data_IF_764766926869
#
_entry.id   IF_764766926869
#
_cell.length_a   1.000
_cell.length_b   1.000
_cell.length_c   1.000
_cell.angle_alpha   90.00
_cell.angle_beta   90.00
_cell.angle_gamma   90.00
#
_symmetry.space_group_name_H-M   'P 1'
#
loop_
_entity.id
_entity.type
_entity.pdbx_description
1 polymer ?
#
# COMPACT_ATOMS: atom_id res chain seq x y z
N UNK A 1 -0.37 -14.90 8.81
CA UNK A 1 0.34 -15.97 8.19
C UNK A 1 1.09 -16.41 8.46
N UNK A 2 1.35 -17.38 8.02
CA UNK A 2 2.72 -18.43 8.63
C UNK A 2 3.71 -17.90 7.74
N UNK A 3 4.60 -17.22 8.12
CA UNK A 3 5.92 -17.07 7.19
C UNK A 3 6.55 -17.72 6.40
N UNK A 4 6.36 -19.03 7.52
CA UNK A 4 7.39 -19.89 6.32
C UNK A 4 7.08 -20.52 5.25
N UNK A 5 5.21 -20.21 4.87
CA UNK A 5 4.79 -20.71 3.82
C UNK A 5 4.94 -19.64 2.90
N UNK A 6 4.79 -18.29 3.29
CA UNK A 6 5.20 -17.33 2.30
C UNK A 6 6.57 -17.18 1.25
N UNK A 7 7.67 -18.16 2.58
CA UNK A 7 8.63 -17.61 1.62
C UNK A 7 8.96 -19.44 0.34
N UNK A 8 7.92 -19.81 0.81
CA UNK A 8 7.90 -21.01 0.03
C UNK A 8 7.52 -20.87 -1.06
N UNK A 9 6.13 -20.29 -0.66
CA UNK A 9 5.23 -19.99 -2.78
C UNK A 9 6.03 -18.83 -2.88
N UNK A 10 6.95 -17.61 -2.65
CA UNK A 10 7.86 -17.17 -3.24
C UNK A 10 8.51 -17.73 -3.88
N UNK A 11 9.34 -18.70 -3.20
CA UNK A 11 10.49 -19.70 -4.41
C UNK A 11 9.36 -20.68 -4.86
N UNK A 12 8.47 -21.04 -4.98
CA UNK A 12 7.90 -21.77 -5.79
C UNK A 12 7.81 -20.36 -7.29
N UNK A 13 6.88 -19.41 -7.12
CA UNK A 13 6.74 -18.60 -8.40
C UNK A 13 8.02 -17.77 -8.58
N UNK A 14 8.78 -17.56 -7.99
CA UNK A 14 10.02 -17.23 -8.58
C UNK A 14 10.62 -18.83 -10.29
N UNK A 15 10.65 -19.64 -9.24
CA UNK A 15 10.85 -20.93 -10.56
C UNK A 15 9.71 -21.09 -11.21
N UNK A 16 8.49 -20.89 -11.39
CA UNK A 16 7.61 -20.80 -12.42
C UNK A 16 7.57 -20.04 -13.32
N UNK A 17 8.39 -18.52 -12.45
CA UNK A 17 8.69 -17.37 -13.37
C UNK A 17 10.01 -17.54 -14.12
N UNK A 18 10.84 -17.64 -13.59
CA UNK A 18 11.80 -18.16 -14.42
C UNK A 18 12.14 -19.25 -15.63
N UNK A 19 11.33 -20.09 -15.58
CA UNK A 19 11.09 -21.10 -16.84
C UNK A 19 10.27 -20.56 -17.96
N UNK A 20 9.37 -19.11 -17.63
CA UNK A 20 8.89 -18.57 -18.82
C UNK A 20 10.09 -17.90 -19.43
N UNK A 21 11.14 -17.65 -19.09
CA UNK A 21 12.12 -16.94 -19.39
C UNK A 21 13.40 -18.04 -20.21
N UNK A 22 13.71 -18.01 -21.47
CA UNK A 22 14.55 -18.79 -22.28
C UNK A 22 15.81 -18.34 -22.24
N UNK A 23 16.97 -19.31 -21.78
CA UNK A 23 18.18 -19.18 -21.80
C UNK A 23 18.97 -20.04 -22.87
N UNK A 24 19.74 -19.49 -23.74
CA UNK A 24 20.37 -20.07 -25.00
C UNK A 24 19.11 -20.93 -25.45
N UNK A 25 17.85 -20.59 -25.91
CA UNK A 25 16.71 -21.33 -26.41
C UNK A 25 16.08 -22.38 -25.93
N UNK A 26 16.70 -22.45 -24.52
CA UNK A 26 15.77 -23.56 -23.00
C UNK A 26 14.90 -22.41 -22.03
N UNK A 27 14.00 -23.03 -21.51
CA UNK A 27 13.40 -22.55 -20.24
C UNK A 27 14.61 -22.68 -19.13
N UNK A 28 14.69 -21.06 -18.45
CA UNK A 28 15.39 -21.36 -17.26
C UNK A 28 15.29 -22.33 -16.32
N UNK A 29 16.04 -23.20 -15.86
CA UNK A 29 16.12 -23.41 -14.59
C UNK A 29 16.67 -23.16 -13.13
N UNK A 30 16.21 -22.73 -12.15
CA UNK A 30 16.54 -22.08 -11.00
C UNK A 30 16.59 -23.32 -9.52
N UNK A 31 17.88 -23.35 -9.54
CA UNK A 31 17.36 -24.17 -8.14
C UNK A 31 17.41 -23.12 -6.94
N UNK A 32 16.41 -23.91 -5.73
CA UNK A 32 15.71 -23.72 -4.59
C UNK A 32 17.13 -22.69 -3.86
N UNK A 33 18.48 -22.98 -3.95
CA UNK A 33 19.61 -22.32 -3.11
C UNK A 33 19.72 -21.29 -3.92
N UNK A 34 19.09 -20.86 -5.14
CA UNK A 34 19.72 -19.59 -5.67
C UNK A 34 18.51 -18.59 -5.47
N UNK A 35 17.50 -18.57 -4.83
CA UNK A 35 16.56 -18.01 -4.70
C UNK A 35 16.39 -17.70 -2.96
N UNK A 36 17.05 -15.92 -2.99
CA UNK A 36 16.73 -15.42 -1.39
C UNK A 36 15.63 -14.37 -1.25
N UNK A 37 14.96 -15.46 -0.26
CA UNK A 37 14.04 -14.24 0.12
C UNK A 37 13.89 -13.63 1.47
N UNK A 38 13.69 -12.09 1.59
CA UNK A 38 14.50 -11.42 3.05
C UNK A 38 13.98 -9.96 2.78
N UNK A 39 14.31 -9.61 3.48
CA UNK A 39 14.50 -7.67 3.96
C UNK A 39 15.35 -7.31 3.41
N UNK A 40 15.29 -5.61 2.20
CA UNK A 40 15.57 -4.66 2.24
C UNK A 40 15.21 -4.05 2.21
N UNK A 41 16.33 -3.29 3.47
CA UNK A 41 15.71 -1.68 4.31
C UNK A 41 15.88 -0.25 3.16
N UNK A 42 16.19 -0.26 2.85
CA UNK A 42 16.09 1.27 1.60
C UNK A 42 16.27 0.76 0.30
N UNK A 43 15.16 0.23 -0.32
CA UNK A 43 15.02 -0.37 -1.15
C UNK A 43 15.03 0.41 -2.90
N UNK A 44 15.71 1.83 -2.41
CA UNK A 44 15.74 2.86 -3.18
C UNK A 44 17.33 2.76 -3.28
N UNK A 45 18.46 1.54 -2.69
CA UNK A 45 19.57 1.75 -2.73
C UNK A 45 20.19 0.62 -3.53
N UNK A 46 21.04 0.92 -4.90
CA UNK A 46 20.99 0.14 -5.67
C UNK A 46 22.26 -1.28 -5.34
N UNK A 47 22.07 -2.58 -5.59
CA UNK A 47 23.05 -3.26 -4.41
C UNK A 47 22.64 -3.37 -3.08
N UNK A 48 21.40 -3.22 -2.39
CA UNK A 48 21.22 -3.22 -0.87
C UNK A 48 21.43 -4.98 -0.63
N UNK A 49 21.75 -4.74 0.40
CA UNK A 49 21.62 -5.98 2.01
C UNK A 49 20.43 -6.68 1.75
N UNK A 50 20.52 -7.83 1.75
CA UNK A 50 19.20 -8.36 2.22
C UNK A 50 19.21 -9.30 2.77
N UNK A 51 18.61 -8.93 3.66
CA UNK A 51 18.77 -9.26 5.44
C UNK A 51 17.89 -10.51 5.45
N UNK A 52 18.26 -11.92 5.94
CA UNK A 52 17.34 -13.58 5.81
C UNK A 52 16.55 -13.40 7.46
N UNK A 53 17.07 -13.05 8.29
CA UNK A 53 17.04 -13.36 9.46
C UNK A 53 15.40 -12.33 10.38
N UNK A 54 15.14 -11.97 9.46
CA UNK A 54 13.43 -10.92 10.23
C UNK A 54 12.49 -11.62 8.74
N UNK A 55 12.16 -12.88 8.71
CA UNK A 55 11.15 -13.37 7.83
C UNK A 55 9.66 -12.56 7.90
N UNK A 56 9.31 -11.45 9.16
CA UNK A 56 7.93 -10.81 9.23
C UNK A 56 8.16 -9.86 8.39
N UNK A 57 8.92 -9.62 7.77
CA UNK A 57 9.77 -8.25 7.04
C UNK A 57 10.00 -8.23 5.90
N UNK A 58 10.09 -9.79 4.64
CA UNK A 58 10.34 -10.31 3.86
C UNK A 58 9.45 -9.47 2.88
N UNK A 59 10.57 -8.36 1.99
CA UNK A 59 10.10 -7.43 0.79
C UNK A 59 10.24 -7.49 -0.12
N UNK A 60 11.57 -8.63 -0.37
CA UNK A 60 12.49 -8.50 -1.57
C UNK A 60 12.41 -10.28 -1.59
N UNK A 61 12.87 -10.24 -2.79
CA UNK A 61 13.26 -11.74 -3.67
C UNK A 61 14.28 -11.77 -4.71
N UNK A 62 15.12 -12.22 -4.31
CA UNK A 62 16.76 -12.43 -5.27
C UNK A 62 16.57 -13.45 -5.96
N UNK A 63 16.83 -13.72 -7.00
CA UNK A 63 16.97 -15.02 -7.79
C UNK A 63 18.55 -14.95 -8.80
N UNK A 64 19.10 -15.69 -8.23
CA UNK A 64 20.41 -16.24 -9.46
C UNK A 64 19.76 -17.19 -10.33
N UNK A 65 20.10 -16.86 -11.76
CA UNK A 65 20.20 -17.92 -12.32
C UNK A 65 21.35 -18.32 -13.13
N UNK A 66 21.87 -19.52 -13.00
CA UNK A 66 23.65 -20.14 -13.46
C UNK A 66 23.37 -20.76 -14.61
N UNK A 67 24.27 -20.76 -15.77
CA UNK A 67 24.44 -21.46 -16.55
C UNK A 67 26.00 -22.72 -16.22
N UNK A 68 25.65 -23.54 -15.75
CA UNK A 68 26.82 -24.19 -15.45
C UNK A 68 26.95 -25.80 -16.25
N UNK A 69 28.04 -26.94 -15.68
CA UNK A 69 27.51 -27.95 -16.45
C UNK A 69 26.30 -28.49 -16.23
N UNK A 70 26.05 -27.97 -14.77
CA UNK A 70 25.42 -29.10 -14.12
C UNK A 70 23.44 -28.53 -14.40
N UNK A 71 23.51 -27.20 -14.50
CA UNK A 71 22.49 -26.13 -14.54
C UNK A 71 22.52 -25.78 -15.46
N UNK A 72 21.37 -25.54 -16.45
CA UNK A 72 21.26 -24.71 -17.93
C UNK A 72 22.04 -25.13 -18.75
N UNK A 73 23.39 -25.71 -18.36
CA UNK A 73 24.29 -25.95 -19.12
C UNK A 73 25.20 -24.47 -19.81
N UNK A 74 26.18 -24.80 -19.83
CA UNK A 74 27.62 -23.55 -19.91
C UNK A 74 27.11 -23.12 -21.21
N UNK A 75 27.69 -21.19 -21.64
CA UNK A 75 27.66 -21.13 -22.82
C UNK A 75 28.93 -21.59 -23.39
N UNK A 76 28.96 -22.08 -25.19
CA UNK A 76 29.38 -22.55 -25.09
C UNK A 76 30.74 -21.26 -25.87
N UNK A 77 31.79 -21.42 -26.44
CA UNK A 77 32.56 -20.60 -27.00
C UNK A 77 32.82 -20.75 -28.30
N UNK A 78 33.00 -20.07 -29.10
CA UNK A 78 33.05 -20.46 -30.61
C UNK A 78 34.36 -20.62 -31.03
N UNK A 79 35.44 -18.76 -30.78
CA UNK A 79 36.49 -18.83 -31.11
C UNK A 79 37.11 -19.27 -30.48
N UNK A 80 37.10 -19.26 -28.76
CA UNK A 80 38.24 -19.68 -28.21
C UNK A 80 38.51 -20.77 -28.13
N UNK A 81 38.16 -21.82 -29.03
CA UNK A 81 38.25 -23.66 -28.32
C UNK A 81 39.35 -23.99 -29.19
N UNK A 82 39.92 -22.91 -30.47
CA UNK A 82 41.03 -22.77 -31.27
C UNK A 82 42.29 -22.97 -30.19
N UNK A 83 41.95 -22.31 -28.77
CA UNK A 83 42.78 -22.19 -27.80
C UNK A 83 42.70 -22.88 -26.72
N UNK A 84 41.99 -23.93 -26.65
CA UNK A 84 41.32 -25.14 -25.97
C UNK A 84 40.33 -25.26 -24.62
N UNK A 85 39.68 -23.80 -24.70
CA UNK A 85 38.60 -23.65 -24.05
C UNK A 85 36.87 -23.72 -25.07
N UNK A 86 36.77 -24.48 -24.19
CA UNK A 86 35.51 -24.75 -25.42
C UNK A 86 34.00 -24.40 -24.38
N UNK A 87 34.03 -23.79 -23.14
CA UNK A 87 32.81 -22.96 -22.62
C UNK A 87 33.26 -22.46 -21.55
N UNK A 88 32.39 -21.48 -21.08
CA UNK A 88 32.47 -20.99 -19.91
C UNK A 88 31.17 -20.82 -19.01
N UNK A 89 30.94 -20.99 -17.45
CA UNK A 89 30.18 -20.90 -16.53
C UNK A 89 29.62 -19.53 -16.71
N UNK A 90 28.25 -19.10 -16.54
CA UNK A 90 28.12 -17.67 -16.37
C UNK A 90 26.66 -17.66 -15.35
N UNK A 91 26.55 -16.64 -14.65
CA UNK A 91 25.34 -16.24 -13.67
C UNK A 91 24.74 -14.71 -13.92
N UNK A 92 23.62 -15.02 -13.88
CA UNK A 92 22.92 -13.60 -13.08
C UNK A 92 21.88 -13.42 -11.95
N UNK A 93 22.09 -12.25 -11.95
CA UNK A 93 21.33 -12.08 -10.40
C UNK A 93 20.50 -10.84 -11.01
N UNK A 94 19.05 -10.72 -10.31
CA UNK A 94 18.56 -9.70 -10.36
C UNK A 94 17.47 -9.88 -8.83
N UNK A 95 17.59 -8.83 -8.12
CA UNK A 95 16.45 -8.35 -6.75
C UNK A 95 15.26 -7.50 -7.40
N UNK A 96 14.06 -8.29 -6.86
CA UNK A 96 12.49 -7.69 -6.84
C UNK A 96 12.37 -7.11 -5.47
N UNK A 97 11.78 -5.86 -5.18
CA UNK A 97 11.96 -5.27 -4.01
C UNK A 97 10.65 -4.43 -4.11
N UNK A 98 9.83 -4.26 -3.07
CA UNK A 98 8.34 -3.51 -3.30
C UNK A 98 8.61 -3.51 -1.34
N UNK A 99 7.33 -2.44 -1.04
CA UNK A 99 7.35 -1.60 0.30
C UNK A 99 6.20 -2.59 0.44
N UNK A 100 6.21 -3.41 1.87
CA UNK A 100 4.78 -3.96 2.42
C UNK A 100 5.27 -3.35 4.02
N UNK A 101 3.90 -2.81 4.41
CA UNK A 101 3.82 -2.19 5.65
C UNK A 101 5.26 -1.07 5.84
N UNK A 102 4.90 0.05 6.91
CA UNK A 102 5.89 0.60 6.56
C UNK A 102 6.39 1.99 5.96
N UNK A 103 5.26 2.93 5.77
CA UNK A 103 4.56 3.70 4.75
C UNK A 103 4.73 5.00 5.92
N UNK A 104 5.31 5.81 5.75
CA UNK A 104 5.41 7.30 6.22
C UNK A 104 4.80 8.25 5.53
N UNK A 105 4.44 8.10 4.41
CA UNK A 105 3.65 9.01 3.56
C UNK A 105 4.41 8.94 2.07
N UNK A 106 3.33 9.64 1.49
CA UNK A 106 3.12 9.78 0.17
C UNK A 106 4.06 11.21 -0.68
N UNK A 107 4.28 11.32 -1.99
CA UNK A 107 4.91 12.09 -3.12
C UNK A 107 4.05 12.01 -3.96
N UNK A 108 4.02 12.86 -4.94
CA UNK A 108 4.00 12.64 -6.44
C UNK A 108 4.73 11.98 -7.18
N UNK A 109 3.66 11.15 -7.45
CA UNK A 109 4.60 9.89 -8.49
C UNK A 109 5.29 10.30 -9.70
N UNK A 110 6.36 9.64 -10.04
CA UNK A 110 7.81 10.05 -10.86
C UNK A 110 6.88 10.20 -12.43
N UNK A 111 6.16 9.14 -12.71
CA UNK A 111 5.28 9.15 -13.71
C UNK A 111 3.89 10.33 -13.87
N UNK A 112 3.90 11.20 -13.11
CA UNK A 112 2.68 11.97 -12.33
C UNK A 112 1.65 10.98 -12.21
N UNK A 113 0.10 11.87 -11.69
CA UNK A 113 -0.79 10.73 -11.21
C UNK A 113 -1.19 10.80 -9.71
N UNK A 114 -2.17 10.80 -9.34
CA UNK A 114 -2.90 10.99 -8.04
C UNK A 114 -2.94 9.88 -7.50
N UNK A 115 -2.64 10.25 -5.98
CA UNK A 115 -2.85 8.88 -4.88
C UNK A 115 -3.85 8.68 -4.30
N UNK A 116 -4.47 7.91 -4.36
CA UNK A 116 -5.89 7.17 -3.74
C UNK A 116 -6.49 7.84 -2.48
N UNK A 117 -5.67 8.67 -1.98
CA UNK A 117 -5.99 9.35 -0.53
C UNK A 117 -7.35 9.95 -0.34
N UNK A 118 -8.00 9.34 0.08
CA UNK A 118 -8.93 9.98 0.67
C UNK A 118 -8.99 11.40 1.73
N UNK A 119 -9.72 12.71 2.35
CA UNK A 119 -9.67 13.41 2.61
C UNK A 119 -10.40 13.25 4.19
N UNK A 120 -10.37 11.71 4.53
CA UNK A 120 -11.54 11.20 5.79
C UNK A 120 -10.50 10.61 6.77
N UNK A 121 -9.81 11.04 7.46
CA UNK A 121 -9.25 10.63 8.82
C UNK A 121 -9.96 9.36 10.08
N UNK A 122 -9.27 8.51 10.52
CA UNK A 122 -9.71 7.15 11.00
C UNK A 122 -9.00 7.86 12.52
N UNK A 123 -9.64 7.36 13.91
CA UNK A 123 -9.07 7.37 14.89
C UNK A 123 -8.53 5.76 15.28
N UNK A 124 -6.92 6.05 16.01
CA UNK A 124 -6.25 5.21 16.29
C UNK A 124 -7.08 3.97 16.90
N UNK A 125 -8.02 4.29 17.94
CA UNK A 125 -8.67 3.33 18.95
C UNK A 125 -9.69 2.40 17.86
N UNK A 126 -10.44 3.81 17.18
CA UNK A 126 -11.08 2.69 15.98
C UNK A 126 -10.16 2.00 15.15
N UNK A 127 -9.19 1.95 14.29
CA UNK A 127 -8.61 0.86 13.86
C UNK A 127 -8.18 0.07 14.34
N UNK A 128 -7.41 -0.04 15.70
CA UNK A 128 -6.77 -0.64 16.23
C UNK A 128 -8.39 -2.04 16.39
N UNK A 129 -9.34 -1.71 17.28
CA UNK A 129 -10.19 -2.27 17.17
C UNK A 129 -10.71 -3.24 16.30
N UNK A 130 -10.44 -2.84 14.96
CA UNK A 130 -10.43 -3.48 13.88
C UNK A 130 -9.75 -4.15 13.46
N UNK A 131 -8.03 -4.21 13.82
CA UNK A 131 -7.65 -5.55 13.54
C UNK A 131 -7.63 -6.43 14.75
N UNK A 132 -8.31 -6.22 15.64
CA UNK A 132 -8.62 -7.04 16.67
C UNK A 132 -9.95 -7.89 16.59
N UNK A 133 -10.57 -7.60 15.38
CA UNK A 133 -12.04 -7.86 15.00
C UNK A 133 -12.53 -7.64 15.88
N UNK A 134 -12.75 -6.92 17.16
CA UNK A 134 -14.03 -6.12 17.78
C UNK A 134 -15.25 -5.22 17.30
N UNK A 135 -14.95 -5.10 15.56
CA UNK A 135 -16.06 -4.37 15.09
C UNK A 135 -17.21 -5.25 14.56
N UNK A 136 -17.93 -4.63 13.95
CA UNK A 136 -19.14 -6.00 13.04
C UNK A 136 -18.71 -6.30 11.76
N UNK A 137 -19.05 -7.29 11.20
CA UNK A 137 -19.17 -8.04 9.82
C UNK A 137 -20.34 -8.36 9.35
N UNK A 138 -20.85 -7.50 8.55
CA UNK A 138 -22.16 -7.74 7.91
C UNK A 138 -22.25 -7.88 6.65
N UNK A 139 -21.23 -7.07 6.08
CA UNK A 139 -21.01 -6.75 4.56
C UNK A 139 -20.25 -8.07 3.80
N UNK A 140 -19.99 -8.29 2.18
CA UNK A 140 -19.32 -9.20 1.77
C UNK A 140 -18.58 -8.49 0.32
N UNK A 141 -17.71 -8.25 0.08
CA UNK A 141 -16.97 -8.16 -1.29
C UNK A 141 -16.74 -9.27 -2.14
N UNK A 142 -17.15 -9.67 -3.03
CA UNK A 142 -16.63 -10.25 -4.03
C UNK A 142 -15.58 -9.75 -4.73
N UNK A 143 -14.49 -10.36 -4.49
CA UNK A 143 -13.29 -9.92 -5.86
C UNK A 143 -13.39 -10.06 -7.56
N UNK A 144 -13.86 -10.96 -7.69
CA UNK A 144 -14.49 -11.05 -8.96
C UNK A 144 -15.22 -10.20 -9.58
N UNK A 145 -16.10 -10.00 -9.04
CA UNK A 145 -17.28 -8.85 -9.64
C UNK A 145 -16.98 -7.33 -9.21
N UNK A 146 -16.63 -6.94 -7.73
CA UNK A 146 -16.18 -5.65 -6.91
C UNK A 146 -17.69 -5.43 -6.32
N UNK A 147 -18.43 -6.41 -6.66
CA UNK A 147 -19.66 -6.03 -5.65
C UNK A 147 -19.59 -6.42 -4.51
N UNK A 148 -20.45 -5.39 -3.57
CA UNK A 148 -20.49 -5.75 -1.95
C UNK A 148 -22.36 -5.79 -2.06
N UNK A 149 -22.19 -6.98 -1.00
CA UNK A 149 -23.43 -7.23 -0.33
C UNK A 149 -23.59 -7.75 1.09
N UNK A 150 -24.83 -7.85 1.45
CA UNK A 150 -25.23 -7.84 2.71
C UNK A 150 -24.76 -9.67 3.11
N UNK A 151 -24.06 -10.14 3.92
CA UNK A 151 -23.41 -11.42 4.61
C UNK A 151 -22.13 -10.84 5.26
N UNK A 152 -21.59 -12.10 6.17
CA UNK A 152 -20.31 -12.15 6.56
C UNK A 152 -18.77 -12.29 5.63
N UNK A 153 -17.86 -12.01 5.44
CA UNK A 153 -16.55 -12.44 4.45
C UNK A 153 -15.59 -12.46 5.54
N UNK A 154 -15.87 -12.37 6.93
CA UNK A 154 -14.38 -12.63 7.89
C UNK A 154 -13.57 -11.46 7.69
N UNK A 155 -13.91 -10.45 7.55
CA UNK A 155 -13.04 -9.36 7.47
C UNK A 155 -13.91 -8.05 8.27
N UNK A 156 -13.61 -7.50 9.49
CA UNK A 156 -14.18 -6.63 10.50
C UNK A 156 -14.14 -5.08 9.32
N UNK A 157 -15.26 -4.63 9.83
CA UNK A 157 -16.04 -3.53 8.87
C UNK A 157 -16.26 -1.84 10.27
N UNK A 158 -15.63 -0.90 9.60
CA UNK A 158 -16.02 0.09 11.04
C UNK A 158 -16.90 1.15 9.94
N UNK A 159 -16.96 2.36 10.59
CA UNK A 159 -17.22 3.33 10.29
C UNK A 159 -16.63 4.72 9.98
N UNK A 160 -16.09 5.06 8.89
CA UNK A 160 -15.51 6.13 8.38
C UNK A 160 -15.88 7.44 8.58
N UNK A 161 -17.05 7.32 9.05
CA UNK A 161 -18.12 8.50 9.04
C UNK A 161 -18.62 8.63 10.82
N UNK A 162 -17.75 10.04 10.87
CA UNK A 162 -17.77 10.03 11.93
C UNK A 162 -18.73 9.90 13.68
N UNK A 163 -18.85 9.05 14.32
CA UNK A 163 -19.54 8.62 15.40
C UNK A 163 -19.56 8.95 16.18
N UNK A 164 -19.64 10.53 16.52
CA UNK A 164 -20.12 11.20 18.41
C UNK A 164 -18.94 11.28 19.66
N UNK A 165 -17.73 10.66 19.01
CA UNK A 165 -16.97 10.65 19.91
C UNK A 165 -15.62 11.87 20.14
N UNK A 166 -15.54 12.78 21.18
CA UNK A 166 -14.82 13.88 21.76
C UNK A 166 -14.82 14.77 20.50
N UNK A 167 -14.88 14.80 19.07
CA UNK A 167 -14.44 16.07 18.29
C UNK A 167 -15.57 16.02 17.18
N UNK A 168 -16.43 16.37 17.51
CA UNK A 168 -17.83 16.14 16.43
C UNK A 168 -17.86 17.40 15.61
N UNK A 169 -17.10 18.75 15.65
CA UNK A 169 -16.89 19.85 14.65
C UNK A 169 -16.27 19.13 13.21
N UNK A 170 -15.50 18.84 13.73
CA UNK A 170 -14.63 18.43 12.08
C UNK A 170 -14.87 17.16 11.25
N UNK A 171 -15.58 16.21 11.68
CA UNK A 171 -16.33 15.11 11.35
C UNK A 171 -14.80 14.23 10.82
N UNK A 172 -14.08 14.47 10.64
CA UNK A 172 -12.42 13.33 10.51
C UNK A 172 -12.02 13.63 9.43
N UNK A 173 -12.61 15.22 8.38
CA UNK A 173 -12.63 15.34 7.54
C UNK A 173 -11.02 16.33 7.32
N UNK A 174 -9.78 16.34 6.59
CA UNK A 174 -8.99 16.72 6.57
C UNK A 174 -8.81 18.16 4.98
N UNK A 175 -7.85 18.85 4.93
CA UNK A 175 -8.01 20.02 4.41
C UNK A 175 -6.64 19.40 3.65
N UNK A 176 -6.43 19.01 2.70
CA UNK A 176 -5.52 18.57 1.32
C UNK A 176 -5.52 19.05 1.11
N UNK A 177 -5.04 20.25 0.55
CA UNK A 177 -4.55 20.99 -1.15
C UNK A 177 -4.87 22.49 -0.93
N UNK A 178 -4.87 23.22 -1.94
CA UNK A 178 -4.66 25.10 -1.78
C UNK A 178 -6.27 25.76 -1.58
N UNK A 179 -7.29 25.00 -1.97
CA UNK A 179 -8.81 25.79 -1.40
C UNK A 179 -9.50 25.27 0.10
N UNK A 180 -9.80 26.20 0.63
CA UNK A 180 -10.87 25.75 1.19
C UNK A 180 -12.49 24.80 0.68
N UNK A 181 -11.52 23.32 0.91
CA UNK A 181 -12.34 22.47 -0.05
C UNK A 181 -13.68 22.55 -0.08
N UNK A 182 -13.73 23.35 -1.64
CA UNK A 182 -15.26 23.03 -1.92
C UNK A 182 -15.77 21.59 -1.82
N UNK A 183 -17.07 22.04 -1.91
CA UNK A 183 -17.70 20.29 -1.80
C UNK A 183 -17.14 20.14 -3.50
N UNK A 184 -16.68 20.44 -4.22
CA UNK A 184 -16.14 19.74 -5.30
C UNK A 184 -14.90 19.28 -5.25
N UNK A 185 -13.96 19.63 -4.23
CA UNK A 185 -12.63 19.31 -4.56
C UNK A 185 -12.51 18.53 -3.69
N UNK A 186 -13.17 17.71 -2.82
CA UNK A 186 -13.97 16.92 -1.83
C UNK A 186 -14.14 15.68 -2.97
N UNK A 187 -15.00 16.54 -3.97
CA UNK A 187 -15.55 14.82 -4.51
C UNK A 187 -14.21 14.59 -5.38
N UNK A 188 -13.69 15.23 -5.92
CA UNK A 188 -12.54 15.01 -6.57
C UNK A 188 -11.72 13.80 -5.64
N UNK A 189 -10.97 14.15 -4.74
CA UNK A 189 -10.27 13.73 -4.02
C UNK A 189 -10.77 12.55 -3.77
N UNK A 190 -11.96 12.14 -3.38
CA UNK A 190 -12.67 11.08 -3.49
C UNK A 190 -12.52 9.94 -4.44
N UNK A 191 -13.05 10.66 -5.38
CA UNK A 191 -13.11 9.98 -6.89
C UNK A 191 -11.80 9.69 -7.32
N UNK A 192 -10.81 10.65 -7.48
CA UNK A 192 -9.40 10.52 -8.32
C UNK A 192 -8.56 10.60 -7.18
N UNK A 193 -8.15 10.68 -6.01
CA UNK A 193 -7.24 11.11 -5.44
C UNK A 193 -6.86 12.24 -4.99
N UNK A 194 -5.40 12.27 -4.43
CA UNK A 194 -4.29 13.31 -4.27
C UNK A 194 -3.81 13.95 -5.18
N UNK A 195 -4.06 15.36 -5.59
CA UNK A 195 -2.78 15.61 -6.95
C UNK A 195 -2.37 15.58 -6.65
N UNK A 196 -1.12 15.77 -8.11
CA UNK A 196 0.27 16.56 -7.74
C UNK A 196 0.24 18.04 -7.53
N UNK A 197 -0.82 18.68 -7.73
CA UNK A 197 -0.79 20.36 -7.17
C UNK A 197 -1.33 20.45 -5.80
N UNK A 198 -2.29 19.05 -5.10
CA UNK A 198 -2.07 18.95 -3.56
C UNK A 198 -1.11 18.58 -2.97
N UNK A 199 -0.16 18.07 -3.24
CA UNK A 199 1.31 17.64 -2.93
C UNK A 199 2.32 18.92 -2.79
N UNK A 200 1.84 19.66 -3.78
CA UNK A 200 2.43 20.68 -3.87
C UNK A 200 2.55 22.11 -2.77
N UNK A 201 1.25 21.84 -2.17
CA UNK A 201 0.51 22.83 -1.51
C UNK A 201 1.30 22.67 -0.05
N UNK A 202 1.37 21.61 -0.09
CA UNK A 202 2.40 20.59 1.27
C UNK A 202 3.86 20.50 0.98
N UNK A 203 4.39 21.25 0.49
CA UNK A 203 5.70 21.01 0.29
C UNK A 203 6.18 19.98 -0.66
N UNK A 204 5.53 19.18 -1.44
CA UNK A 204 6.18 17.95 -2.61
C UNK A 204 5.56 16.50 -1.90
N UNK A 205 4.91 16.94 -0.62
CA UNK A 205 4.81 15.47 0.26
C UNK A 205 4.01 15.91 1.27
N UNK A 206 3.39 14.47 1.81
CA UNK A 206 2.62 14.24 2.96
C UNK A 206 3.27 13.46 3.69
N UNK A 207 3.73 13.51 4.37
CA UNK A 207 4.91 12.45 4.95
C UNK A 207 5.42 13.18 6.37
N UNK A 208 5.52 11.65 7.32
CA UNK A 208 5.59 11.81 8.83
C UNK A 208 7.21 12.57 9.07
N UNK A 209 6.78 13.61 9.79
CA UNK A 209 8.25 13.93 10.48
C UNK A 209 9.17 13.26 11.22
N UNK A 210 9.97 13.53 12.10
CA UNK A 210 11.29 12.62 12.73
C UNK A 210 10.56 11.98 13.99
N UNK A 211 9.46 12.50 14.71
CA UNK A 211 8.31 11.96 15.54
C UNK A 211 7.22 11.04 14.65
N UNK A 212 7.80 10.49 13.65
CA UNK A 212 6.45 9.56 12.92
C UNK A 212 5.31 9.82 13.27
N UNK A 213 5.04 11.52 12.83
CA UNK A 213 3.56 11.94 12.98
C UNK A 213 3.43 13.06 11.42
N UNK A 214 2.44 13.11 11.06
CA UNK A 214 2.10 14.64 10.48
C UNK A 214 0.82 15.54 10.73
N UNK A 215 0.87 16.78 11.00
CA UNK A 215 -0.26 17.49 11.39
C UNK A 215 -0.90 17.55 10.00
N UNK A 216 -1.83 17.39 9.64
CA UNK A 216 -3.57 18.09 8.40
C UNK A 216 -4.01 19.12 9.51
N UNK A 217 -4.68 19.88 8.68
CA UNK A 217 -5.38 20.58 8.94
C UNK A 217 -7.29 19.95 8.95
N UNK A 218 -7.48 20.23 9.53
CA UNK A 218 -8.97 20.01 9.83
C UNK A 218 -10.22 20.67 9.06
N UNK A 219 -10.78 20.25 8.00
CA UNK A 219 -12.03 20.78 7.37
C UNK A 219 -13.17 20.88 8.34
N UNK A 220 -13.89 21.63 7.88
CA UNK A 220 -15.34 21.86 8.74
C UNK A 220 -16.63 21.53 7.30
N UNK A 221 -16.53 20.02 7.13
CA UNK A 221 -17.71 20.37 6.71
C UNK A 221 -17.48 19.08 5.35
N UNK A 222 -18.17 17.64 6.32
CA UNK A 222 -18.62 16.81 5.58
C UNK A 222 -20.15 17.32 5.26
N UNK A 223 -20.55 17.72 3.88
CA UNK A 223 -21.77 17.27 3.75
C UNK A 223 -22.18 16.65 2.71
N UNK A 224 -23.89 16.22 2.52
CA UNK A 224 -24.72 15.19 1.50
C UNK A 224 -23.78 15.61 0.21
N UNK A 225 -23.04 16.29 0.04
CA UNK A 225 -22.48 16.57 -1.41
C UNK A 225 -21.68 15.72 -2.21
N UNK A 226 -21.08 15.08 -1.13
CA UNK A 226 -20.08 14.26 -0.99
C UNK A 226 -20.62 12.77 -1.13
N UNK A 227 -21.77 12.39 -1.14
CA UNK A 227 -22.20 10.87 -1.29
C UNK A 227 -22.30 10.43 -2.42
N UNK A 228 -22.47 11.29 -3.48
CA UNK A 228 -22.51 10.57 -4.67
C UNK A 228 -20.81 10.31 -4.98
N UNK A 229 -19.71 11.03 -4.49
CA UNK A 229 -18.42 10.13 -4.98
C UNK A 229 -18.19 9.09 -4.16
N UNK A 230 -18.40 9.18 -2.93
CA UNK A 230 -18.20 7.57 -2.46
C UNK A 230 -19.13 6.59 -2.62
N UNK A 231 -21.03 6.88 -3.31
CA UNK A 231 -20.82 5.54 -3.63
C UNK A 231 -20.70 5.24 -4.74
N UNK A 232 -19.79 6.21 -6.30
CA UNK A 232 -19.01 5.63 -7.10
C UNK A 232 -17.82 4.58 -7.27
N UNK A 233 -17.42 4.49 -5.51
CA UNK A 233 -15.95 4.36 -5.38
C UNK A 233 -16.06 3.12 -4.16
N UNK A 234 -17.53 2.36 -4.07
CA UNK A 234 -18.13 1.04 -3.70
C UNK A 234 -17.52 -0.09 -4.36
N UNK A 235 -16.72 -0.84 -3.54
CA UNK A 235 -16.12 -2.06 -3.77
C UNK A 235 -14.24 -1.77 -4.02
N UNK A 236 -14.22 -0.27 -4.33
CA UNK A 236 -12.88 0.04 -4.82
C UNK A 236 -11.87 0.56 -3.09
N UNK A 237 -10.80 0.75 -3.27
CA UNK A 237 -9.26 0.29 -1.95
C UNK A 237 -8.93 1.69 -2.35
N UNK A 238 -9.02 3.13 -1.22
CA UNK A 238 -8.54 3.53 -1.25
C UNK A 238 -7.53 4.14 0.05
N UNK A 239 -6.59 5.18 0.78
CA UNK A 239 -5.62 5.09 1.55
C UNK A 239 -6.40 6.37 2.23
N UNK A 240 -6.59 5.94 3.97
CA UNK A 240 -6.85 6.63 4.87
C UNK A 240 -5.96 7.27 5.45
N UNK A 241 -5.62 8.38 6.23
CA UNK A 241 -4.98 8.70 7.59
C UNK A 241 -5.78 8.24 8.89
N UNK A 242 -4.57 8.11 9.51
CA UNK A 242 -5.31 7.56 11.37
C UNK A 242 -4.39 8.77 12.18
N UNK A 243 -5.28 8.87 12.48
CA UNK A 243 -4.95 10.37 13.38
C UNK A 243 -5.13 10.09 15.60
N UNK A 244 -3.95 10.05 15.87
CA UNK A 244 -4.04 9.39 17.78
C UNK A 244 -4.87 10.74 18.45
N UNK A 245 -4.38 12.27 17.97
CA UNK A 245 -4.97 13.95 18.75
C UNK A 245 -5.72 14.40 17.63
N UNK A 246 -6.25 15.20 17.78
CA UNK A 246 -6.68 16.39 17.47
C UNK A 246 -6.40 17.81 18.43
N UNK A 247 -5.95 18.82 17.87
CA UNK A 247 -5.55 20.16 18.54
C UNK A 247 -6.84 20.87 18.08
N UNK A 248 -6.53 21.98 18.51
CA UNK A 248 -7.53 23.49 18.40
C UNK A 248 -8.53 23.49 18.42
N UNK A 249 -10.15 23.73 17.89
CA UNK A 249 -11.73 24.29 17.94
C UNK A 249 -11.52 24.94 16.57
N UNK A 250 -12.71 24.74 15.82
CA UNK A 250 -13.67 25.25 14.54
C UNK A 250 -12.05 25.32 13.42
N UNK A 251 -11.83 25.93 12.81
CA UNK A 251 -11.96 26.01 11.04
C UNK A 251 -9.84 25.90 11.59
N UNK A 252 -9.24 25.71 13.00
CA UNK A 252 -8.16 26.21 13.06
C UNK A 252 -7.86 24.44 14.01
N UNK A 253 -8.15 23.67 13.96
CA UNK A 253 -8.00 21.71 14.23
C UNK A 253 -7.07 21.72 13.37
N UNK A 254 -6.18 20.81 13.99
CA UNK A 254 -5.06 19.83 13.69
C UNK A 254 -5.47 18.70 13.75
N UNK A 255 -5.26 17.69 12.99
CA UNK A 255 -5.03 16.55 13.44
C UNK A 255 -3.64 16.06 13.48
N UNK A 256 -3.48 15.04 14.33
CA UNK A 256 -2.08 14.54 14.38
C UNK A 256 -2.64 12.89 13.93
N UNK A 257 -1.96 12.94 12.47
CA UNK A 257 -1.54 11.75 11.38
C UNK A 257 -0.59 11.08 12.09
N UNK A 258 -0.55 9.64 12.66
CA UNK A 258 0.32 9.24 13.05
C UNK A 258 0.28 7.24 12.23
N UNK A 259 -0.25 6.93 11.39
CA UNK A 259 -0.25 5.58 10.52
C UNK A 259 -1.45 6.17 9.10
N UNK A 260 -0.95 5.71 8.27
CA UNK A 260 -1.31 5.22 7.24
C UNK A 260 -2.32 3.91 6.43
N UNK A 261 -3.40 4.15 6.23
CA UNK A 261 -3.99 2.55 6.28
C UNK A 261 -4.85 2.34 4.58
N UNK A 262 -4.51 1.27 4.36
CA UNK A 262 -5.53 0.57 2.98
C UNK A 262 -7.12 0.19 3.74
N UNK A 263 -7.98 0.61 3.09
CA UNK A 263 -9.65 0.49 3.40
C UNK A 263 -10.22 0.54 1.79
N UNK A 264 -11.29 -0.67 2.08
CA UNK A 264 -11.92 -0.65 1.40
C UNK A 264 -13.40 -0.21 1.28
N UNK A 265 -14.45 0.52 0.58
CA UNK A 265 -15.15 1.31 0.57
C UNK A 265 -16.63 -0.18 0.52
N UNK A 266 -17.47 0.07 1.47
CA UNK A 266 -18.21 -1.20 1.47
C UNK A 266 -19.61 -0.60 1.33
N UNK A 267 -19.92 0.52 2.48
CA UNK A 267 -21.23 1.23 1.71
C UNK A 267 -21.18 2.78 2.19
N UNK A 268 -22.22 3.34 1.85
CA UNK A 268 -22.53 4.73 1.95
C UNK A 268 -23.94 5.29 2.31
N UNK A 269 -24.04 5.54 3.15
CA UNK A 269 -25.39 5.93 3.40
C UNK A 269 -25.41 7.32 4.17
N UNK A 270 -24.99 8.77 3.55
CA UNK A 270 -25.21 10.04 3.76
C UNK A 270 -26.44 10.66 4.37
N UNK A 271 -27.66 10.20 3.45
CA UNK A 271 -29.05 10.33 3.80
C UNK A 271 -29.66 10.03 5.30
N UNK A 272 -29.79 10.81 5.97
CA UNK A 272 -30.31 10.68 7.55
C UNK A 272 -30.10 12.09 8.22
N UNK A 273 -31.11 11.96 9.64
CA UNK A 273 -30.21 12.85 10.27
C UNK A 273 -29.61 12.45 11.06
N UNK A 274 -28.49 13.19 12.03
CA UNK A 274 -27.10 13.02 12.49
C UNK A 274 -27.76 11.90 13.76
N UNK A 275 -26.75 11.21 14.08
CA UNK A 275 -26.71 9.81 14.93
C UNK A 275 -27.85 8.60 14.79
N UNK A 276 -28.54 8.76 13.45
CA UNK A 276 -29.47 7.80 13.11
C UNK A 276 -29.25 7.55 11.87
N UNK A 277 -28.05 6.97 11.10
CA UNK A 277 -28.04 6.02 10.10
C UNK A 277 -26.96 6.66 8.70
N UNK A 278 -26.51 7.95 9.06
CA UNK A 278 -25.06 8.38 8.47
C UNK A 278 -23.82 7.39 8.65
N UNK A 279 -23.33 6.57 7.61
CA UNK A 279 -22.47 6.18 7.87
C UNK A 279 -21.33 5.76 6.14
N UNK A 280 -20.70 6.16 6.32
CA UNK A 280 -19.02 5.29 5.40
C UNK A 280 -18.67 4.26 5.91
N UNK A 281 -19.64 2.59 5.49
CA UNK A 281 -18.83 1.68 6.21
C UNK A 281 -17.62 1.23 5.08
N UNK A 282 -16.59 1.09 5.91
CA UNK A 282 -15.32 0.61 5.15
C UNK A 282 -14.61 -1.00 5.81
N UNK A 283 -13.93 -1.59 5.12
CA UNK A 283 -13.27 -2.92 5.51
C UNK A 283 -11.39 -2.48 5.37
N UNK A 284 -10.63 -3.69 5.96
CA UNK A 284 -9.28 -3.24 5.61
C UNK A 284 -8.88 -3.81 4.22
N UNK A 285 -8.46 -3.36 3.73
CA UNK A 285 -8.00 -3.52 1.95
C UNK A 285 -6.67 -3.07 1.94
N UNK A 286 -6.29 -4.36 0.88
CA UNK A 286 -4.72 -3.78 0.27
C UNK A 286 -5.09 -3.00 -0.99
N UNK A 287 -4.20 -1.55 -0.79
CA UNK A 287 -3.91 -0.66 -1.90
C UNK A 287 -2.26 -0.54 -1.91
N UNK A 288 -2.47 -1.16 -3.93
CA UNK A 288 -1.63 -1.13 -4.43
C UNK A 288 -1.35 0.95 -4.96
N UNK A 289 -0.03 1.27 -4.81
CA UNK A 289 0.39 2.35 -5.28
C UNK A 289 1.26 3.20 -5.39
N UNK A 290 1.61 4.08 -6.35
CA UNK A 290 2.97 4.96 -6.38
C UNK A 290 3.32 5.92 -5.67
N UNK A 291 4.54 6.47 -5.41
CA UNK A 291 4.91 7.65 -4.70
C UNK A 291 5.16 7.49 -2.95
N UNK A 292 4.82 6.27 -2.77
CA UNK A 292 5.18 5.61 -1.36
C UNK A 292 6.51 6.26 -0.73
N UNK A 293 6.76 6.59 0.31
CA UNK A 293 7.72 7.26 1.10
C UNK A 293 7.88 6.20 2.51
N UNK A 294 9.44 5.25 2.39
CA UNK A 294 9.26 4.21 2.92
C UNK A 294 9.55 5.09 4.68
N UNK A 295 9.56 4.49 5.67
CA UNK A 295 9.53 4.66 6.92
C UNK A 295 10.81 3.90 7.98
N UNK A 296 10.75 2.28 7.33
CA UNK A 296 11.46 1.64 8.15
C UNK A 296 10.93 0.98 9.31
N UNK A 297 9.61 1.97 9.62
CA UNK A 297 8.83 1.09 11.08
C UNK A 297 7.54 0.94 10.35
N UNK A 298 7.52 -0.24 10.62
CA UNK A 298 6.28 -1.47 9.89
C UNK A 298 4.62 -0.57 10.49
N UNK A 299 4.72 -0.05 11.79
CA UNK A 299 3.66 0.44 12.50
C UNK A 299 3.15 1.82 11.53
N UNK A 300 4.05 2.15 10.67
CA UNK A 300 3.21 3.57 10.17
C UNK A 300 2.53 3.60 9.50
N UNK A 301 2.13 1.99 8.66
CA UNK A 301 0.88 2.05 7.61
C UNK A 301 0.56 0.48 7.78
N UNK A 302 -0.71 0.38 7.62
CA UNK A 302 -1.57 -1.02 7.53
C UNK A 302 -1.83 -1.30 5.89
N UNK A 303 -1.65 -2.31 5.54
CA UNK A 303 -2.74 -2.79 4.17
C UNK A 303 -1.95 -1.74 2.96
N UNK A 304 -0.96 -1.30 2.83
CA UNK A 304 -0.28 -0.39 1.72
C UNK A 304 0.80 -0.88 1.10
N UNK A 305 1.09 -1.07 -0.06
CA UNK A 305 1.93 -1.73 -0.84
C UNK A 305 2.29 -1.08 -1.91
N UNK A 306 3.17 -0.63 -1.84
CA UNK A 306 3.90 0.20 -3.57
C UNK A 306 4.18 -0.84 -4.33
N UNK A 307 4.00 -0.26 -5.67
CA UNK A 307 4.75 -1.35 -7.03
C UNK A 307 6.10 -1.96 -6.85
N UNK A 308 5.97 -2.83 -7.70
CA UNK A 308 7.53 -3.73 -7.12
C UNK A 308 8.12 -3.22 -8.37
N UNK A 309 9.45 -2.95 -8.13
CA UNK A 309 10.50 -2.19 -8.69
C UNK A 309 11.70 -3.44 -8.79
N UNK A 310 12.51 -3.48 -9.67
CA UNK A 310 13.92 -4.11 -10.02
C UNK A 310 15.20 -3.53 -8.93
N UNK A 311 15.22 -4.22 -8.47
CA UNK A 311 16.69 -3.58 -7.46
C UNK A 311 17.92 -4.15 -8.08
N UNK A 312 19.10 -3.41 -9.41
CA UNK A 312 19.84 -4.20 -10.08
C UNK A 312 21.65 -3.34 -9.47
#
# INVERSE_FOLDING_TARGET
ADPSNETSQARAAAIEYAATNLISKAPANVATEDIEVGYVDNPYQLGATIWLDQPELNNAVRVTVRKTAQLNGEIPFFFARVLGFDSMASEATATAVFIGDGVRGFRTPLAGGNIPIIPFAIDQDQWDDVLEGDTSDTLTHDPSTGSVTAGSDGVPEFNLYPQVTGYPEHNGSLNIGHEQNSTQDLRNQILDGVTPDDFAYHGDSLEFDNSLTLLLDADPGISAGVESAFSQIIGETRIVPVFADVQGNGNNGQYQIVKWVGVRIMEVNLSGSDGQGKRVIVQPGPVLTEGVIPSGDPSTSDFIYSNVWLSN
#
